data_IF_540777748951
#
_entry.id   IF_540777748951
#
_cell.length_a   1.000
_cell.length_b   1.000
_cell.length_c   1.000
_cell.angle_alpha   90.00
_cell.angle_beta   90.00
_cell.angle_gamma   90.00
#
_symmetry.space_group_name_H-M   'P 1'
#
loop_
_entity.id
_entity.type
_entity.pdbx_description
1 polymer ?
#
# COMPACT_ATOMS: atom_id res chain seq x y z
N UNK A 1 -10.44 -23.39 -13.13
CA UNK A 1 -10.38 -22.10 -13.92
C UNK A 1 -11.72 -20.96 -14.03
N UNK A 2 -11.61 -20.34 -13.37
CA UNK A 2 -12.95 -19.07 -13.36
C UNK A 2 -12.66 -18.42 -14.70
N UNK A 3 -13.80 -18.25 -15.48
CA UNK A 3 -14.19 -17.50 -16.50
C UNK A 3 -14.45 -16.19 -16.47
N UNK A 4 -13.22 -15.19 -16.78
CA UNK A 4 -13.33 -13.77 -15.85
C UNK A 4 -14.43 -13.07 -17.55
N UNK A 5 -15.75 -13.61 -17.29
CA UNK A 5 -16.86 -12.75 -17.99
C UNK A 5 -16.33 -11.42 -17.49
N UNK A 6 -15.80 -10.56 -18.65
CA UNK A 6 -16.05 -9.58 -19.03
C UNK A 6 -17.03 -8.64 -17.46
N UNK A 7 -15.93 -8.30 -16.61
CA UNK A 7 -16.73 -7.46 -15.35
C UNK A 7 -16.69 -6.04 -15.62
N UNK A 8 -17.94 -5.62 -16.12
CA UNK A 8 -17.65 -3.84 -16.37
C UNK A 8 -16.26 -3.60 -15.40
N UNK A 9 -15.20 -2.65 -15.68
CA UNK A 9 -13.80 -2.53 -14.85
C UNK A 9 -14.83 -1.34 -13.62
N UNK A 10 -14.98 -2.53 -12.32
CA UNK A 10 -15.43 -2.21 -11.78
C UNK A 10 -14.03 -1.74 -10.60
N UNK A 11 -14.17 -0.01 -10.64
CA UNK A 11 -13.68 1.06 -9.69
C UNK A 11 -13.90 0.46 -8.53
N UNK A 12 -13.36 -0.24 -8.10
CA UNK A 12 -13.15 -0.94 -6.34
C UNK A 12 -12.54 0.31 -5.76
N UNK A 13 -13.86 1.44 -5.52
CA UNK A 13 -13.26 2.46 -4.72
C UNK A 13 -12.91 1.66 -3.25
N UNK A 14 -11.78 1.91 -2.82
CA UNK A 14 -10.85 1.22 -1.53
C UNK A 14 -11.45 2.49 -0.96
N UNK A 15 -12.34 1.89 0.21
CA UNK A 15 -12.88 3.27 1.32
C UNK A 15 -12.17 2.76 2.27
N UNK A 16 -10.58 2.09 2.15
CA UNK A 16 -9.25 2.01 2.70
C UNK A 16 -10.01 0.72 3.73
N UNK A 17 -10.64 0.16 3.64
CA UNK A 17 -10.77 -0.98 4.47
C UNK A 17 -10.15 -2.35 4.99
N UNK A 18 -9.24 -2.40 3.99
CA UNK A 18 -8.21 -3.65 3.90
C UNK A 18 -7.25 -3.07 4.77
N UNK A 19 -6.61 -1.78 4.24
CA UNK A 19 -5.90 -0.53 5.54
C UNK A 19 -6.57 -0.56 6.26
N UNK A 20 -7.36 -0.29 6.93
CA UNK A 20 -7.99 -0.04 8.58
C UNK A 20 -7.94 -1.47 8.94
N UNK A 21 -7.91 -2.78 8.64
CA UNK A 21 -7.61 -3.84 8.64
C UNK A 21 -6.56 -4.23 8.91
N UNK A 22 -5.40 -3.64 8.15
CA UNK A 22 -4.05 -4.37 8.36
C UNK A 22 -3.57 -3.09 9.53
N UNK A 23 -4.11 -2.05 9.45
CA UNK A 23 -3.90 -1.14 10.68
C UNK A 23 -4.03 -1.64 12.14
N UNK A 24 -5.58 -2.67 11.93
CA UNK A 24 -5.81 -3.08 13.44
C UNK A 24 -4.90 -4.40 13.47
N UNK A 25 -4.28 -4.75 12.56
CA UNK A 25 -3.81 -6.36 12.89
C UNK A 25 -2.35 -6.33 13.34
N UNK A 26 -2.01 -7.34 14.09
CA UNK A 26 -0.77 -7.35 14.95
C UNK A 26 0.82 -7.34 14.08
N UNK A 27 0.17 -7.69 12.39
CA UNK A 27 0.99 -7.72 11.51
C UNK A 27 2.13 -5.95 11.35
N UNK A 28 0.97 -4.65 11.51
CA UNK A 28 1.11 -3.73 11.49
C UNK A 28 2.78 -2.83 12.34
N UNK A 29 2.36 -3.28 13.45
CA UNK A 29 3.82 -3.02 13.99
C UNK A 29 5.47 -3.54 13.48
N UNK A 30 5.39 -5.01 13.07
CA UNK A 30 7.18 -5.55 12.82
C UNK A 30 6.78 -5.17 11.53
N UNK A 31 6.03 -4.82 10.31
CA UNK A 31 6.28 -4.61 9.21
C UNK A 31 6.23 -3.39 8.89
N UNK A 32 6.05 -2.05 9.86
CA UNK A 32 6.50 -0.67 9.68
C UNK A 32 7.86 -0.53 10.29
N UNK A 33 8.24 -1.40 11.24
CA UNK A 33 9.58 -1.32 11.67
C UNK A 33 10.44 -1.85 10.87
N UNK A 34 10.16 -3.29 10.35
CA UNK A 34 10.83 -3.69 9.11
C UNK A 34 11.47 -2.39 7.62
N UNK A 35 10.13 -1.48 7.34
CA UNK A 35 10.00 -1.19 6.17
C UNK A 35 10.80 0.24 6.85
N UNK A 36 10.73 0.75 8.07
CA UNK A 36 11.31 2.21 8.31
C UNK A 36 12.98 1.80 8.48
N UNK A 37 12.96 0.39 8.89
CA UNK A 37 14.65 0.17 9.23
C UNK A 37 15.67 0.14 8.26
N UNK A 38 15.09 -0.04 6.71
CA UNK A 38 15.66 -0.31 5.62
C UNK A 38 15.25 1.39 5.13
N UNK A 39 14.11 2.72 5.30
CA UNK A 39 14.90 4.07 4.84
C UNK A 39 15.43 4.76 5.20
N UNK A 40 15.89 4.69 6.85
CA UNK A 40 16.13 5.88 7.96
C UNK A 40 17.65 5.50 7.29
N UNK A 41 18.03 4.51 6.59
CA UNK A 41 19.39 4.64 5.81
C UNK A 41 19.74 5.59 4.54
N UNK A 42 18.72 5.78 4.18
CA UNK A 42 18.53 6.61 2.82
C UNK A 42 17.76 7.71 2.71
N UNK A 43 16.83 8.29 3.46
CA UNK A 43 15.70 9.43 3.60
C UNK A 43 16.89 10.79 3.93
N UNK A 44 16.11 11.51 3.68
CA UNK A 44 17.04 13.26 4.05
C UNK A 44 15.80 13.82 4.29
N UNK A 45 14.27 13.68 4.85
CA UNK A 45 13.73 14.16 5.26
C UNK A 45 12.69 13.34 5.96
N UNK A 46 11.50 13.17 7.09
CA UNK A 46 10.38 12.78 7.25
C UNK A 46 9.27 12.56 6.63
N UNK A 47 9.08 13.72 5.54
CA UNK A 47 8.09 13.52 4.23
C UNK A 47 8.83 12.25 3.65
N UNK A 48 9.97 12.38 3.03
CA UNK A 48 10.19 11.63 2.32
C UNK A 48 10.35 10.18 2.83
N UNK A 49 10.66 9.95 4.01
CA UNK A 49 10.67 8.76 4.83
C UNK A 49 9.00 7.97 4.69
N UNK A 50 8.34 8.90 4.87
CA UNK A 50 6.71 8.38 4.79
C UNK A 50 6.55 7.49 3.49
N UNK A 51 6.97 9.38 2.31
CA UNK A 51 6.62 8.58 1.11
C UNK A 51 7.41 7.22 0.53
N UNK A 52 8.48 6.69 0.81
CA UNK A 52 9.55 5.52 0.78
C UNK A 52 8.36 4.40 1.38
N UNK A 53 8.04 4.84 3.22
CA UNK A 53 7.32 3.66 3.57
C UNK A 53 5.85 2.87 3.01
N UNK A 54 5.27 4.51 2.34
CA UNK A 54 3.78 4.32 1.79
C UNK A 54 4.52 3.19 0.50
N UNK A 55 5.52 3.71 -0.17
CA UNK A 55 5.76 3.22 -1.74
C UNK A 55 6.08 1.13 -1.42
N UNK A 56 6.73 1.02 -0.02
CA UNK A 56 6.77 -0.12 0.17
C UNK A 56 5.61 -1.59 0.41
N UNK A 57 4.41 -0.36 0.66
CA UNK A 57 3.22 -1.02 1.35
C UNK A 57 2.65 -1.35 -0.27
N UNK A 58 2.40 -2.84 -0.51
CA UNK A 58 1.62 -3.60 -1.86
C UNK A 58 -0.16 -3.37 -1.71
N UNK A 59 -0.41 -4.27 -2.48
CA UNK A 59 -1.77 -4.44 -2.94
C UNK A 59 -2.52 -4.80 -1.84
N UNK A 60 -1.47 -6.03 -1.16
CA UNK A 60 -1.95 -6.79 -0.19
C UNK A 60 -2.28 -5.88 1.25
N UNK A 61 -1.95 -5.07 1.48
CA UNK A 61 -2.29 -3.69 2.35
C UNK A 61 -3.22 -2.99 2.12
N UNK A 62 -3.67 -2.87 0.75
CA UNK A 62 -5.02 -2.12 0.69
C UNK A 62 -4.85 -0.41 -0.12
N UNK A 63 -3.58 -0.65 -0.93
CA UNK A 63 -2.79 0.24 -1.36
C UNK A 63 -2.56 0.10 -2.79
N UNK A 64 -2.99 0.55 -3.62
CA UNK A 64 -2.66 0.64 -5.29
C UNK A 64 -1.28 0.57 -5.77
N UNK A 65 -0.11 -0.23 -6.83
CA UNK A 65 0.87 -0.25 -6.96
C UNK A 65 1.24 1.28 -7.45
N UNK A 66 2.31 1.88 -6.64
CA UNK A 66 2.92 3.39 -7.31
C UNK A 66 2.73 3.57 -8.90
N UNK A 67 3.08 2.57 -9.72
CA UNK A 67 3.01 2.61 -11.19
C UNK A 67 1.91 2.48 -11.57
N UNK A 68 0.49 2.27 -10.82
CA UNK A 68 -0.73 2.25 -11.08
C UNK A 68 -0.86 4.10 -11.59
N UNK A 69 -1.28 3.92 -13.70
CA UNK A 69 -1.94 5.07 -13.98
C UNK A 69 -2.85 6.08 -13.24
N UNK A 70 -3.79 5.50 -12.21
CA UNK A 70 -5.07 5.79 -11.37
C UNK A 70 -4.60 6.52 -10.19
N UNK A 71 -3.01 6.28 -10.10
CA UNK A 71 -2.73 6.89 -8.48
C UNK A 71 -2.10 8.19 -9.18
N UNK A 72 -1.12 8.29 -10.35
CA UNK A 72 -0.23 9.28 -10.92
C UNK A 72 -1.15 10.27 -11.72
N UNK A 73 -2.41 10.27 -11.69
CA UNK A 73 -3.25 11.66 -12.05
C UNK A 73 -2.95 13.35 -11.81
#
# INVERSE_FOLDING_TARGET
>A
MAELKKIPILILRFDGECLKEFLASTQFEPEMINIFSQIEARSSSLRESIMMALEQLTVDHGLPPSSDSWVNQ
#
